data_IF_830017348417
#
_entry.id   IF_830017348417
#
_cell.length_a   1.000
_cell.length_b   1.000
_cell.length_c   1.000
_cell.angle_alpha   90.00
_cell.angle_beta   90.00
_cell.angle_gamma   90.00
#
_symmetry.space_group_name_H-M   'P 1'
#
loop_
_entity.id
_entity.type
_entity.pdbx_description
1 polymer ?
#
# COMPACT_ATOMS: atom_id res chain seq x y z
N UNK A 1 9.09 12.53 -11.15
CA UNK A 1 7.88 12.22 -10.36
C UNK A 1 8.72 11.88 -9.15
N UNK A 2 8.15 12.68 -8.09
CA UNK A 2 8.69 12.37 -6.85
C UNK A 2 8.43 11.05 -6.34
N UNK A 3 8.89 10.19 -5.73
CA UNK A 3 8.58 8.83 -5.05
C UNK A 3 8.41 9.33 -3.13
N UNK A 4 7.54 8.77 -2.67
CA UNK A 4 7.50 9.09 -1.23
C UNK A 4 7.67 7.62 -0.11
N UNK A 5 8.38 7.06 -0.12
CA UNK A 5 8.04 5.56 0.66
C UNK A 5 7.25 5.98 2.36
N UNK A 6 6.54 5.26 2.48
CA UNK A 6 6.13 4.83 3.74
C UNK A 6 5.93 5.76 4.51
N UNK A 7 5.70 6.69 4.61
CA UNK A 7 5.27 7.82 5.78
C UNK A 7 4.67 9.08 4.68
N UNK A 8 2.35 9.14 4.80
CA UNK A 8 2.37 10.40 4.42
C UNK A 8 2.41 11.87 5.68
N UNK A 9 3.20 11.39 6.44
CA UNK A 9 3.31 12.88 7.37
C UNK A 9 4.55 13.30 6.87
N UNK A 10 5.71 12.46 6.58
CA UNK A 10 7.23 12.61 6.22
C UNK A 10 6.35 13.25 4.41
N UNK A 11 5.73 12.61 3.95
CA UNK A 11 5.29 13.42 2.24
C UNK A 11 4.51 14.55 2.45
N UNK A 12 3.68 14.86 3.66
CA UNK A 12 3.40 16.48 3.78
C UNK A 12 4.55 17.38 4.17
N UNK A 13 5.18 16.85 5.09
CA UNK A 13 6.19 17.69 5.55
C UNK A 13 7.49 18.05 4.25
N UNK A 14 7.51 17.17 3.13
CA UNK A 14 8.69 17.34 2.15
C UNK A 14 7.58 18.39 1.58
N UNK A 15 6.82 18.02 0.81
CA UNK A 15 5.71 19.20 0.38
C UNK A 15 5.68 20.58 0.78
N UNK A 16 5.24 20.24 2.24
CA UNK A 16 5.52 21.72 3.15
C UNK A 16 6.66 22.86 2.59
N UNK A 17 8.13 22.14 2.89
CA UNK A 17 9.23 22.46 2.74
C UNK A 17 9.14 22.84 1.02
N UNK A 18 8.22 21.95 -0.02
CA UNK A 18 8.57 22.67 -1.39
C UNK A 18 7.89 23.88 -1.31
N UNK A 19 6.66 23.95 -0.71
CA UNK A 19 5.79 25.26 -0.76
C UNK A 19 6.81 26.49 -0.50
N UNK A 20 7.38 26.28 0.76
CA UNK A 20 8.32 27.80 1.24
C UNK A 20 9.17 27.96 0.28
N UNK A 21 9.77 26.97 -0.80
CA UNK A 21 10.65 27.41 -1.81
C UNK A 21 10.28 27.62 -2.97
N UNK A 22 9.08 28.11 -3.23
CA UNK A 22 8.66 29.02 -4.25
C UNK A 22 8.41 28.57 -5.68
N UNK A 23 8.80 27.03 -5.60
CA UNK A 23 8.94 26.32 -6.83
C UNK A 23 7.50 25.68 -7.25
N UNK A 24 6.41 25.28 -6.70
CA UNK A 24 5.32 25.68 -7.10
C UNK A 24 4.09 26.59 -6.63
N UNK A 25 4.05 27.77 -8.10
CA UNK A 25 3.26 28.55 -7.95
C UNK A 25 1.62 27.94 -8.58
N UNK A 26 0.74 27.83 -7.57
CA UNK A 26 -0.53 27.15 -7.75
C UNK A 26 -1.51 27.14 -6.67
N UNK A 27 -2.45 27.22 -6.80
CA UNK A 27 -3.26 27.12 -5.50
C UNK A 27 -4.31 25.47 -5.93
N UNK A 28 -2.92 24.76 -6.71
CA UNK A 28 -3.48 23.09 -7.12
C UNK A 28 -3.39 22.42 -5.23
N UNK A 29 -4.48 21.84 -5.44
CA UNK A 29 -4.84 21.11 -3.74
C UNK A 29 -3.69 19.92 -3.62
N UNK A 30 -2.57 19.89 -2.52
CA UNK A 30 -1.85 18.74 -2.22
C UNK A 30 -2.94 17.63 -2.53
N UNK A 31 -3.48 17.50 -2.37
CA UNK A 31 -4.38 15.84 -3.11
C UNK A 31 -4.32 15.79 -4.79
N UNK A 32 -3.90 16.84 -5.27
CA UNK A 32 -4.06 16.65 -6.74
C UNK A 32 -2.50 15.85 -7.67
N UNK A 33 -1.25 16.22 -6.31
CA UNK A 33 -0.04 15.58 -6.96
C UNK A 33 0.48 14.19 -5.83
N UNK A 34 -0.12 13.79 -4.57
CA UNK A 34 -0.29 12.82 -4.02
C UNK A 34 -1.25 11.63 -4.49
N UNK A 35 -0.48 10.65 -5.12
CA UNK A 35 -1.62 9.66 -6.02
C UNK A 35 -0.96 8.22 -5.51
N UNK A 36 -1.28 7.48 -5.05
CA UNK A 36 -0.75 6.27 -5.29
C UNK A 36 -0.42 5.71 -6.76
N UNK A 37 0.60 5.21 -6.73
CA UNK A 37 1.11 4.66 -8.10
C UNK A 37 1.81 3.08 -8.26
N UNK A 38 1.07 2.91 -9.33
CA UNK A 38 1.93 1.45 -9.69
C UNK A 38 3.66 1.35 -9.22
N UNK A 39 4.29 0.28 -8.70
CA UNK A 39 6.04 0.18 -8.63
C UNK A 39 5.88 1.17 -7.26
N UNK A 40 5.49 1.98 -6.88
CA UNK A 40 5.66 2.80 -5.81
C UNK A 40 5.15 1.95 -4.28
N UNK A 41 4.91 1.62 -3.31
CA UNK A 41 4.83 0.66 -2.18
C UNK A 41 4.14 1.69 -1.47
N UNK A 42 2.62 1.45 -1.30
CA UNK A 42 1.83 2.70 -0.07
C UNK A 42 1.96 2.09 1.16
N UNK A 43 2.04 3.20 2.27
CA UNK A 43 2.33 3.43 3.47
C UNK A 43 1.41 2.11 4.13
N UNK A 44 1.70 1.40 4.77
CA UNK A 44 0.76 0.00 5.60
C UNK A 44 -0.47 1.36 7.02
N UNK A 45 -1.72 1.04 6.92
CA UNK A 45 -2.88 1.45 7.53
C UNK A 45 -2.20 1.55 8.99
N UNK A 46 -1.79 2.04 9.88
CA UNK A 46 -1.73 1.83 12.02
C UNK A 46 -2.65 0.86 12.45
N UNK A 47 -2.32 -0.51 13.39
CA UNK A 47 -3.04 -0.84 13.93
C UNK A 47 -2.76 -0.44 15.45
N UNK A 48 -4.40 -0.31 15.86
CA UNK A 48 -4.28 -0.20 17.54
C UNK A 48 -4.47 -1.66 18.00
N UNK A 49 -4.09 -1.79 19.10
CA UNK A 49 -3.98 -3.60 19.52
C UNK A 49 -5.09 -3.45 20.50
N UNK A 50 -5.40 -3.93 20.57
CA UNK A 50 -6.94 -4.71 21.17
C UNK A 50 -6.56 -5.06 22.68
N UNK A 51 -7.47 -5.14 23.61
CA UNK A 51 -7.09 -5.98 25.07
C UNK A 51 -8.14 -6.55 25.43
N UNK A 52 -9.08 -6.86 24.43
CA UNK A 52 -10.40 -8.15 24.71
C UNK A 52 -11.18 -7.42 23.29
N UNK A 53 -12.08 -8.00 23.55
CA UNK A 53 -12.94 -7.80 22.63
C UNK A 53 -13.73 -6.17 23.00
N UNK A 54 -14.63 -6.59 24.04
CA UNK A 54 -14.74 -5.24 24.87
C UNK A 54 -14.76 -4.22 24.80
N UNK A 55 -12.72 -4.12 24.89
CA UNK A 55 -11.89 -3.16 24.66
C UNK A 55 -11.61 -2.19 22.78
N UNK A 56 -11.73 -3.15 22.01
CA UNK A 56 -12.09 -2.94 20.27
C UNK A 56 -13.15 -2.28 20.26
N UNK A 57 -14.35 -2.76 21.19
CA UNK A 57 -16.04 -1.81 20.52
C UNK A 57 -15.80 -0.46 21.59
N UNK A 58 -14.94 -0.12 22.64
CA UNK A 58 -14.98 1.00 23.21
C UNK A 58 -13.63 2.26 22.57
N UNK A 59 -13.13 1.20 21.53
CA UNK A 59 -11.81 2.07 20.95
C UNK A 59 -12.88 2.41 19.34
N UNK A 60 -13.41 1.74 19.15
CA UNK A 60 -14.31 2.04 17.77
C UNK A 60 -15.93 2.63 17.77
N UNK A 61 -16.31 2.91 16.53
CA UNK A 61 -17.66 3.26 16.23
C UNK A 61 -17.83 3.23 14.99
N UNK A 62 -19.17 3.41 14.78
CA UNK A 62 -20.08 2.65 14.03
C UNK A 62 -19.78 0.67 13.42
N UNK A 63 -20.44 0.68 11.91
CA UNK A 63 -20.83 -0.88 12.03
C UNK A 63 -18.75 -1.17 11.48
N UNK A 64 -18.19 -2.13 11.93
CA UNK A 64 -17.29 -2.92 11.87
C UNK A 64 -17.00 -4.46 10.82
N UNK A 65 -16.49 -4.37 9.94
CA UNK A 65 -16.05 -5.46 9.82
C UNK A 65 -15.13 -6.42 10.75
N UNK A 66 -14.97 -7.83 10.79
CA UNK A 66 -14.17 -8.48 11.28
C UNK A 66 -13.20 -9.54 10.34
N UNK A 67 -11.73 -9.40 10.86
CA UNK A 67 -11.12 -10.64 9.56
C UNK A 67 -10.48 -11.53 10.69
N UNK A 68 -9.96 -12.50 10.24
CA UNK A 68 -9.15 -13.62 10.70
C UNK A 68 -7.30 -12.45 10.35
N UNK A 69 -6.71 -12.67 11.43
CA UNK A 69 -5.69 -12.38 11.33
C UNK A 69 -4.79 -13.52 11.17
N UNK A 70 -4.37 -13.67 9.35
CA UNK A 70 -3.23 -14.74 9.13
C UNK A 70 -2.17 -14.26 9.96
N UNK A 71 -1.20 -15.35 10.52
CA UNK A 71 0.14 -15.32 10.62
C UNK A 71 1.37 -15.55 9.95
N UNK A 72 1.39 -14.71 8.77
CA UNK A 72 2.18 -14.91 7.65
C UNK A 72 2.82 -13.45 7.65
N UNK A 73 3.38 -13.24 6.14
CA UNK A 73 4.37 -11.91 6.10
C UNK A 73 3.39 -11.11 5.09
N UNK A 74 3.37 -9.96 5.78
CA UNK A 74 2.63 -8.93 4.94
C UNK A 74 3.45 -8.66 3.50
N UNK A 75 2.57 -8.62 2.53
CA UNK A 75 2.53 -8.11 1.35
C UNK A 75 2.16 -7.04 0.53
N UNK A 76 2.38 -6.18 -0.05
CA UNK A 76 1.73 -5.16 -1.12
C UNK A 76 1.77 -5.71 -2.56
N UNK A 77 0.72 -6.33 -3.13
CA UNK A 77 0.99 -6.24 -4.85
C UNK A 77 0.11 -5.98 -5.71
N UNK A 78 1.19 -4.99 -6.79
CA UNK A 78 1.01 -4.22 -8.02
C UNK A 78 0.87 -4.97 -9.16
N UNK A 79 -0.03 -4.59 -9.75
CA UNK A 79 -0.27 -5.09 -10.75
C UNK A 79 -0.53 -4.20 -12.11
N UNK A 80 0.28 -4.50 -12.87
CA UNK A 80 0.40 -3.67 -14.33
C UNK A 80 0.50 -4.51 -15.03
N UNK A 81 -1.04 -4.78 -15.87
CA UNK A 81 -1.13 -5.56 -17.08
C UNK A 81 -0.33 -5.04 -18.18
N UNK A 82 -0.37 -3.90 -18.35
CA UNK A 82 0.96 -3.42 -19.85
C UNK A 82 2.05 -4.04 -19.83
N UNK A 83 2.53 -4.97 -18.97
CA UNK A 83 3.89 -5.72 -18.33
C UNK A 83 3.79 -6.54 -19.09
N UNK A 84 2.72 -7.37 -19.58
CA UNK A 84 2.59 -8.60 -20.02
C UNK A 84 2.93 -9.79 -19.44
N UNK A 85 4.03 -10.72 -19.20
CA UNK A 85 4.69 -12.08 -18.37
C UNK A 85 5.15 -11.05 -17.00
N UNK A 86 5.49 -9.79 -16.75
CA UNK A 86 6.05 -8.85 -15.64
C UNK A 86 5.15 -8.58 -14.81
N UNK A 87 3.96 -8.55 -15.15
CA UNK A 87 2.61 -7.40 -14.37
C UNK A 87 2.81 -7.45 -13.08
N UNK A 88 3.77 -8.21 -12.21
CA UNK A 88 3.18 -8.64 -10.81
C UNK A 88 4.64 -7.72 -10.07
N UNK A 89 4.38 -7.24 -9.31
CA UNK A 89 5.47 -6.22 -8.25
C UNK A 89 5.35 -6.31 -6.84
N UNK A 90 5.71 -7.08 -6.04
CA UNK A 90 5.64 -7.30 -4.52
C UNK A 90 6.65 -6.92 -3.46
N UNK A 91 5.71 -6.19 -2.38
CA UNK A 91 6.87 -5.22 -1.45
C UNK A 91 6.49 -6.19 -0.65
N UNK A 92 7.33 -6.10 0.44
CA UNK A 92 7.45 -6.71 1.86
C UNK A 92 7.05 -5.72 3.17
N UNK A 93 6.20 -5.84 3.82
CA UNK A 93 6.00 -5.03 5.25
C UNK A 93 6.75 -3.90 5.42
N UNK A 94 8.60 -4.17 4.92
CA UNK A 94 9.70 -3.01 5.36
C UNK A 94 10.03 -1.94 3.92
N UNK A 95 9.13 -2.39 3.23
CA UNK A 95 9.35 -1.27 1.70
C UNK A 95 10.30 -2.18 0.75
N UNK A 96 10.54 -3.38 1.22
CA UNK A 96 11.69 -4.15 0.17
C UNK A 96 10.58 -4.91 -1.09
N UNK A 97 10.91 -4.55 -2.16
CA UNK A 97 10.81 -5.19 -3.30
C UNK A 97 11.03 -6.72 -3.05
N UNK A 98 10.04 -7.52 -3.14
CA UNK A 98 10.31 -9.02 -2.67
C UNK A 98 9.93 -9.53 -4.02
N UNK A 99 9.79 -8.91 -5.26
CA UNK A 99 9.24 -9.53 -6.16
C UNK A 99 10.10 -10.81 -6.59
N UNK A 100 11.27 -11.03 -6.62
CA UNK A 100 11.93 -12.00 -7.03
C UNK A 100 12.05 -13.06 -5.96
N UNK A 101 11.66 -12.80 -4.70
CA UNK A 101 11.79 -14.11 -3.14
C UNK A 101 10.59 -14.77 -3.26
N UNK A 102 9.54 -14.38 -4.33
CA UNK A 102 8.15 -14.58 -4.54
C UNK A 102 7.69 -15.06 -5.70
N UNK A 103 8.84 -14.79 -6.85
CA UNK A 103 8.36 -15.51 -8.28
C UNK A 103 7.56 -16.65 -8.36
N UNK A 104 7.66 -17.71 -7.53
CA UNK A 104 6.65 -19.13 -7.43
C UNK A 104 4.67 -18.38 -7.26
N UNK A 105 4.21 -17.52 -6.73
CA UNK A 105 3.23 -16.74 -6.61
C UNK A 105 2.97 -16.25 -8.37
N UNK A 106 3.72 -16.10 -9.32
CA UNK A 106 4.05 -15.83 -10.49
C UNK A 106 3.02 -16.98 -11.44
N UNK A 107 2.78 -18.39 -11.05
CA UNK A 107 2.72 -19.25 -12.02
C UNK A 107 1.11 -20.01 -11.80
N UNK A 108 0.67 -19.01 -10.80
CA UNK A 108 -1.16 -19.63 -10.33
C UNK A 108 -2.17 -19.75 -11.21
N UNK A 109 -1.75 -19.76 -12.49
CA UNK A 109 -2.91 -20.37 -13.74
C UNK A 109 -2.92 -21.72 -13.70
N UNK A 110 -2.48 -22.77 -12.99
CA UNK A 110 -2.49 -24.49 -13.30
C UNK A 110 -3.94 -24.99 -12.59
N UNK A 111 -4.63 -23.37 -11.80
CA UNK A 111 -6.06 -24.08 -11.27
C UNK A 111 -6.91 -23.17 -11.52
N UNK A 112 -7.48 -22.48 -12.82
CA UNK A 112 -7.72 -21.99 -13.46
C UNK A 112 -9.15 -22.39 -14.64
N UNK A 113 -8.05 -23.82 -15.34
CA UNK A 113 -8.20 -24.15 -16.46
C UNK A 113 -9.48 -25.69 -16.63
N UNK A 114 -9.73 -26.22 -15.28
CA UNK A 114 -10.28 -27.48 -15.31
C UNK A 114 -11.82 -27.36 -15.26
N UNK A 115 -12.44 -26.73 -15.38
CA UNK A 115 -14.00 -26.59 -15.98
C UNK A 115 -13.95 -26.63 -17.04
N UNK A 116 -14.11 -27.31 -17.74
CA UNK A 116 -14.96 -27.43 -19.33
C UNK A 116 -15.39 -29.01 -18.91
#
# INVERSE_FOLDING_TARGET
MLKVQDDLVVAGRFLALQRTKRTVTGGASLKEYLKPTLGVKVGRQPWIKGRSVKHCLTMSHGRMSVEDKIDGGYCQIHIDLSKGHDCIQIFSKSGKDSTQDRAALHRSKKYWSSTK
#
